data_IF_874249166195
#
_entry.id   IF_874249166195
#
_cell.length_a   1.000
_cell.length_b   1.000
_cell.length_c   1.000
_cell.angle_alpha   90.00
_cell.angle_beta   90.00
_cell.angle_gamma   90.00
#
_symmetry.space_group_name_H-M   'P 1'
#
loop_
_entity.id
_entity.type
_entity.pdbx_description
1 polymer ?
#
# COMPACT_ATOMS: atom_id res chain seq x y z
N UNK A 1 12.31 43.05 23.03
CA UNK A 1 13.57 42.18 22.01
C UNK A 1 14.75 41.99 22.99
N UNK A 2 15.50 41.28 23.09
CA UNK A 2 15.50 40.06 22.66
C UNK A 2 15.78 38.97 24.02
N UNK A 3 15.33 37.29 23.88
CA UNK A 3 15.39 36.29 24.67
C UNK A 3 16.85 35.26 23.81
N UNK A 4 16.78 34.05 24.14
CA UNK A 4 18.17 34.15 24.48
C UNK A 4 18.91 32.77 23.33
N UNK A 5 19.81 33.37 22.73
CA UNK A 5 20.55 31.65 22.19
C UNK A 5 22.09 31.17 22.85
N UNK A 6 21.65 30.45 23.81
CA UNK A 6 22.31 29.59 24.84
C UNK A 6 22.37 28.07 24.79
N UNK A 7 21.58 27.59 24.57
CA UNK A 7 21.09 26.23 24.56
C UNK A 7 21.04 25.22 23.41
N UNK A 8 21.65 25.63 22.18
CA UNK A 8 22.04 24.72 21.11
C UNK A 8 23.17 24.76 20.50
N UNK A 9 24.14 25.09 21.12
CA UNK A 9 25.41 24.68 21.19
C UNK A 9 25.87 23.09 21.84
N UNK A 10 25.11 22.64 23.53
CA UNK A 10 25.26 21.90 23.73
C UNK A 10 24.83 20.45 23.39
N UNK A 11 23.86 20.37 22.51
CA UNK A 11 22.86 19.40 21.91
C UNK A 11 23.78 19.28 20.66
N UNK A 12 24.47 20.04 19.55
CA UNK A 12 25.65 19.51 18.68
C UNK A 12 27.25 18.97 18.90
N UNK A 13 26.91 19.62 20.18
CA UNK A 13 28.60 19.01 20.78
C UNK A 13 28.27 17.04 20.98
N UNK A 14 27.23 16.73 21.62
CA UNK A 14 26.82 15.52 21.58
C UNK A 14 26.52 14.80 20.68
N UNK A 15 25.99 15.18 19.73
CA UNK A 15 25.87 14.50 18.67
C UNK A 15 26.91 13.94 17.76
N UNK A 16 28.21 14.92 17.74
CA UNK A 16 29.57 14.23 17.05
C UNK A 16 30.14 14.15 17.74
N UNK A 17 29.68 13.67 19.32
CA UNK A 17 31.04 12.29 20.23
C UNK A 17 29.65 11.15 19.94
N UNK A 18 28.79 11.26 19.10
CA UNK A 18 28.13 9.87 19.17
C UNK A 18 28.59 9.16 17.71
N UNK A 19 29.23 9.86 17.07
CA UNK A 19 30.17 9.18 15.68
C UNK A 19 31.37 8.75 15.33
N UNK A 20 31.78 8.35 16.98
CA UNK A 20 33.03 8.00 17.13
C UNK A 20 33.22 6.54 17.62
N UNK A 21 32.63 5.23 16.99
CA UNK A 21 32.61 3.88 17.22
C UNK A 21 32.52 3.10 15.87
N UNK A 22 33.53 3.71 15.20
CA UNK A 22 32.97 2.51 13.76
C UNK A 22 34.01 1.45 14.37
N UNK A 23 33.59 0.17 14.76
CA UNK A 23 34.32 -0.95 14.69
C UNK A 23 35.35 -1.07 14.03
N UNK A 24 36.30 -1.46 14.10
CA UNK A 24 37.10 -1.87 12.87
C UNK A 24 36.43 -3.07 12.43
N UNK A 25 37.23 -3.59 11.54
CA UNK A 25 37.17 -4.74 11.26
C UNK A 25 35.98 -5.16 10.53
N UNK A 26 35.81 -5.65 9.16
CA UNK A 26 35.05 -6.09 8.19
C UNK A 26 35.19 -7.35 8.13
N UNK A 27 34.99 -8.26 8.88
CA UNK A 27 35.13 -9.51 8.83
C UNK A 27 33.56 -10.09 8.21
N UNK A 28 33.98 -10.56 7.45
CA UNK A 28 33.14 -10.95 5.89
C UNK A 28 32.02 -12.11 6.82
N UNK A 29 30.88 -12.31 6.75
CA UNK A 29 30.10 -13.35 7.60
C UNK A 29 30.55 -14.72 5.98
N UNK A 30 30.75 -15.37 6.50
CA UNK A 30 31.61 -16.74 5.75
C UNK A 30 30.64 -17.93 5.90
N UNK A 31 30.07 -18.56 5.31
CA UNK A 31 28.91 -19.73 5.71
C UNK A 31 29.85 -20.98 5.04
N UNK A 32 29.94 -22.09 5.44
CA UNK A 32 30.61 -23.83 4.77
C UNK A 32 29.77 -23.71 3.77
N UNK A 33 30.28 -24.69 2.84
CA UNK A 33 29.44 -24.88 1.77
C UNK A 33 29.75 -26.73 1.99
N UNK A 34 28.86 -27.56 2.28
CA UNK A 34 29.23 -28.80 2.16
C UNK A 34 28.36 -29.50 1.56
N UNK A 35 28.85 -30.78 0.81
CA UNK A 35 27.99 -31.67 0.22
C UNK A 35 28.05 -33.29 0.96
N UNK A 36 26.96 -33.63 1.78
CA UNK A 36 26.84 -34.23 3.25
C UNK A 36 27.95 -34.36 3.54
N UNK A 37 29.17 -35.17 4.39
CA UNK A 37 29.76 -34.53 5.51
C UNK A 37 31.23 -33.68 4.52
N UNK A 38 30.87 -33.69 3.22
CA UNK A 38 32.00 -33.29 2.48
C UNK A 38 32.22 -31.66 2.87
N UNK A 39 33.22 -31.29 3.24
CA UNK A 39 33.21 -29.62 3.08
C UNK A 39 34.16 -28.92 1.97
N UNK A 40 33.45 -28.43 0.97
CA UNK A 40 33.52 -27.79 -0.44
C UNK A 40 34.26 -26.95 -0.45
N UNK A 41 34.44 -25.80 0.38
CA UNK A 41 34.47 -24.52 1.14
C UNK A 41 34.08 -23.73 1.67
N UNK A 42 34.51 -22.91 1.45
CA UNK A 42 33.87 -21.11 2.20
C UNK A 42 33.56 -20.23 1.28
N UNK A 43 31.96 -19.59 1.53
CA UNK A 43 31.25 -18.73 0.62
C UNK A 43 31.14 -17.37 1.53
N UNK A 44 31.31 -16.55 1.28
CA UNK A 44 31.23 -14.82 2.03
C UNK A 44 29.55 -15.00 1.67
N UNK A 45 28.76 -14.98 2.56
CA UNK A 45 27.64 -14.44 2.68
C UNK A 45 27.44 -12.94 2.04
N UNK A 46 26.84 -13.32 0.81
CA UNK A 46 26.31 -11.92 0.68
C UNK A 46 25.18 -11.72 1.25
N UNK A 47 25.39 -10.63 1.99
CA UNK A 47 24.23 -10.01 2.37
C UNK A 47 23.23 -9.32 1.15
N UNK A 48 22.21 -9.81 0.58
CA UNK A 48 21.71 -8.97 -0.86
C UNK A 48 21.94 -7.31 -0.23
N UNK A 49 22.70 -6.52 -0.74
CA UNK A 49 22.90 -5.06 -0.41
C UNK A 49 21.07 -4.78 -0.62
N UNK A 50 20.89 -3.81 0.81
CA UNK A 50 19.46 -3.36 0.24
C UNK A 50 19.36 -2.72 -0.84
N UNK A 51 18.48 -2.65 -1.57
CA UNK A 51 18.39 -2.86 -3.35
C UNK A 51 18.89 -1.46 -3.78
N UNK A 52 19.30 -1.81 -4.99
CA UNK A 52 19.81 -0.56 -5.51
C UNK A 52 19.05 0.39 -6.14
N UNK A 53 19.06 1.69 -6.40
CA UNK A 53 18.05 2.79 -6.50
C UNK A 53 17.15 1.99 -7.24
N UNK A 54 15.61 2.37 -7.07
CA UNK A 54 14.60 2.07 -7.89
C UNK A 54 14.73 1.94 -9.20
N UNK A 55 14.32 0.97 -9.89
CA UNK A 55 14.35 1.15 -11.55
C UNK A 55 13.05 1.00 -12.22
N UNK A 56 12.60 2.37 -12.39
CA UNK A 56 11.28 2.68 -12.98
C UNK A 56 10.67 1.38 -13.62
N UNK A 57 11.91 1.16 -14.96
CA UNK A 57 11.83 0.16 -15.87
C UNK A 57 11.47 -1.23 -15.52
N UNK A 58 12.23 -1.91 -14.72
CA UNK A 58 11.80 -3.25 -13.85
C UNK A 58 10.51 -3.10 -13.12
N UNK A 59 10.43 -2.07 -13.08
CA UNK A 59 8.92 -2.25 -11.91
C UNK A 59 7.77 -2.24 -12.56
N UNK A 60 7.83 -1.56 -13.61
CA UNK A 60 6.45 -1.60 -15.13
C UNK A 60 6.61 -3.25 -15.86
N UNK A 61 8.31 -3.06 -16.38
CA UNK A 61 8.30 -4.75 -17.04
C UNK A 61 7.52 -5.81 -16.14
N UNK A 62 7.30 -5.93 -14.54
CA UNK A 62 7.19 -6.73 -13.85
C UNK A 62 5.58 -6.53 -13.91
N UNK A 63 5.15 -5.59 -13.61
CA UNK A 63 3.82 -5.21 -13.85
C UNK A 63 3.02 -5.76 -15.12
N UNK A 64 3.86 -5.82 -16.38
CA UNK A 64 3.52 -5.94 -17.56
C UNK A 64 3.23 -7.83 -17.49
N UNK A 65 4.19 -7.96 -17.42
CA UNK A 65 4.35 -9.66 -17.83
C UNK A 65 3.37 -10.20 -16.11
N UNK A 66 2.98 -9.75 -15.43
CA UNK A 66 1.98 -10.08 -14.10
C UNK A 66 0.48 -9.49 -15.21
N UNK A 67 0.54 -9.16 -15.99
CA UNK A 67 -0.34 -8.52 -16.80
C UNK A 67 -0.76 -9.53 -17.61
N UNK A 68 0.29 -9.94 -18.70
CA UNK A 68 0.16 -11.33 -19.07
C UNK A 68 0.18 -12.32 -18.85
N UNK A 69 0.60 -12.63 -17.37
CA UNK A 69 -0.19 -13.95 -16.87
C UNK A 69 -1.49 -13.93 -16.34
N UNK A 70 -1.94 -12.63 -16.04
CA UNK A 70 -3.06 -12.47 -16.10
C UNK A 70 -4.34 -13.06 -17.01
N UNK A 71 -3.91 -12.62 -18.21
CA UNK A 71 -4.83 -12.71 -19.16
C UNK A 71 -4.62 -13.97 -20.16
N UNK A 72 -2.70 -14.28 -20.30
CA UNK A 72 -2.89 -14.85 -21.37
C UNK A 72 -2.01 -16.38 -20.63
N UNK A 73 -1.53 -16.19 -19.30
CA UNK A 73 -1.22 -17.16 -18.78
C UNK A 73 0.88 -17.57 -19.27
N UNK A 74 1.51 -18.56 -19.59
CA UNK A 74 2.51 -18.25 -19.73
C UNK A 74 2.91 -17.90 -20.84
N UNK A 75 2.04 -17.98 -22.16
CA UNK A 75 2.78 -17.38 -23.17
C UNK A 75 1.37 -16.29 -23.87
N UNK A 76 2.01 -15.24 -24.97
CA UNK A 76 0.70 -14.35 -25.00
C UNK A 76 0.76 -15.15 -26.55
N UNK A 77 -0.99 -15.06 -26.44
CA UNK A 77 -0.77 -16.16 -28.19
C UNK A 77 -0.78 -15.43 -28.97
N UNK A 78 -0.91 -15.85 -30.28
CA UNK A 78 -0.49 -15.12 -31.65
C UNK A 78 -1.88 -14.80 -31.82
N UNK A 79 -2.11 -13.31 -31.84
CA UNK A 79 -3.42 -12.64 -32.07
C UNK A 79 -2.95 -11.33 -33.12
N UNK A 80 -3.51 -10.47 -33.36
CA UNK A 80 -3.53 -9.33 -34.02
C UNK A 80 -2.58 -8.02 -33.40
N UNK A 81 -3.26 -8.18 -32.26
CA UNK A 81 -2.81 -6.92 -30.61
C UNK A 81 -1.35 -7.40 -30.23
N UNK A 82 -1.18 -8.49 -30.11
CA UNK A 82 -0.17 -9.44 -29.37
C UNK A 82 1.24 -8.43 -29.59
N UNK A 83 1.80 -7.82 -30.38
CA UNK A 83 2.88 -7.05 -30.26
C UNK A 83 3.07 -5.73 -29.85
N UNK A 84 1.75 -5.63 -28.84
CA UNK A 84 2.04 -4.45 -28.48
C UNK A 84 2.47 -4.16 -27.11
N UNK A 85 2.48 -5.44 -26.34
CA UNK A 85 3.63 -5.87 -25.35
C UNK A 85 5.08 -5.28 -25.86
N UNK A 86 5.09 -6.13 -26.93
CA UNK A 86 6.70 -5.85 -27.27
C UNK A 86 6.88 -4.60 -27.55
N UNK A 87 6.27 -3.43 -28.21
CA UNK A 87 6.33 -1.96 -28.76
C UNK A 87 6.18 -1.43 -27.09
N UNK A 88 5.40 -1.43 -26.28
CA UNK A 88 6.05 -0.96 -25.13
C UNK A 88 7.27 -1.19 -24.19
N UNK A 89 7.63 -2.51 -24.25
CA UNK A 89 8.78 -3.07 -23.64
C UNK A 89 9.67 -2.43 -24.35
N UNK A 90 9.78 -2.10 -25.73
CA UNK A 90 10.47 -1.46 -26.61
C UNK A 90 10.80 0.50 -25.90
N UNK A 91 9.68 0.76 -25.80
CA UNK A 91 9.64 2.15 -25.69
C UNK A 91 10.03 2.26 -24.08
N UNK A 92 9.97 1.65 -23.66
CA UNK A 92 10.82 1.57 -22.03
C UNK A 92 12.15 1.03 -22.15
N UNK A 93 12.31 0.38 -22.55
CA UNK A 93 13.71 -0.76 -22.54
C UNK A 93 14.62 0.78 -23.31
N UNK A 94 14.20 1.17 -24.38
CA UNK A 94 15.32 1.95 -25.21
C UNK A 94 15.64 3.12 -24.30
N UNK A 95 14.74 4.07 -23.56
CA UNK A 95 14.86 4.99 -22.52
C UNK A 95 15.56 4.20 -21.15
N UNK A 96 15.61 3.57 -20.93
CA UNK A 96 16.57 3.10 -19.61
C UNK A 96 18.12 2.58 -20.58
N UNK A 97 18.14 1.66 -21.51
CA UNK A 97 19.35 1.03 -21.91
C UNK A 97 19.87 1.54 -23.21
N UNK A 98 19.46 2.68 -23.78
CA UNK A 98 19.51 3.23 -24.83
C UNK A 98 20.19 2.13 -26.11
N UNK A 99 21.16 2.03 -26.70
CA UNK A 99 22.10 1.03 -27.50
C UNK A 99 21.66 -0.66 -27.75
N UNK A 100 21.57 -0.39 -26.14
CA UNK A 100 21.60 -1.87 -25.41
C UNK A 100 20.08 -2.61 -25.25
N UNK A 101 19.10 -1.66 -25.89
CA UNK A 101 17.82 -1.90 -25.62
C UNK A 101 17.38 -3.01 -26.53
N UNK A 102 18.11 -2.91 -27.36
CA UNK A 102 17.91 -3.94 -28.51
C UNK A 102 17.49 -5.24 -28.34
N UNK A 103 19.22 -6.21 -27.47
CA UNK A 103 19.25 -7.22 -26.88
C UNK A 103 18.22 -7.64 -25.58
N UNK A 104 17.48 -6.62 -24.87
CA UNK A 104 16.44 -6.74 -23.89
C UNK A 104 14.93 -7.23 -24.33
N UNK A 105 15.37 -5.96 -25.44
CA UNK A 105 13.48 -6.35 -26.29
C UNK A 105 13.12 -8.12 -26.61
N UNK A 106 14.33 -8.21 -27.78
CA UNK A 106 14.30 -9.75 -28.06
C UNK A 106 14.50 -10.93 -27.53
N UNK A 107 15.44 -10.71 -26.06
CA UNK A 107 15.32 -11.44 -24.79
C UNK A 107 14.49 -11.61 -24.32
N UNK A 108 13.24 -10.19 -24.10
CA UNK A 108 12.00 -10.61 -23.02
C UNK A 108 11.05 -11.37 -24.13
N UNK A 109 11.16 -10.74 -25.61
CA UNK A 109 10.84 -11.40 -26.72
C UNK A 109 10.51 -12.91 -26.91
N UNK A 110 11.39 -13.78 -27.08
CA UNK A 110 11.73 -14.81 -27.20
C UNK A 110 10.91 -15.99 -25.78
N UNK A 111 11.04 -15.32 -24.62
CA UNK A 111 10.43 -15.71 -23.59
C UNK A 111 8.63 -15.40 -23.86
N UNK A 112 8.01 -14.51 -24.14
CA UNK A 112 6.83 -14.51 -23.90
C UNK A 112 5.70 -14.21 -25.14
N UNK A 113 6.68 -14.35 -26.53
CA UNK A 113 6.03 -14.55 -28.11
C UNK A 113 7.13 -15.34 -28.41
N UNK A 114 7.25 -16.30 -28.20
CA UNK A 114 8.09 -17.37 -28.41
C UNK A 114 7.86 -17.84 -30.54
N UNK A 115 6.44 -17.54 -30.57
CA UNK A 115 6.22 -18.02 -32.19
C UNK A 115 6.84 -16.52 -33.03
N UNK A 116 6.61 -15.25 -32.36
CA UNK A 116 7.08 -14.25 -33.04
C UNK A 116 8.42 -14.46 -33.95
N UNK A 117 8.58 -14.07 -35.06
CA UNK A 117 9.66 -14.47 -36.01
C UNK A 117 10.59 -13.13 -35.37
N UNK A 118 11.90 -13.33 -35.51
CA UNK A 118 12.62 -12.64 -35.33
C UNK A 118 12.41 -11.19 -35.95
N UNK A 119 12.14 -11.08 -37.07
CA UNK A 119 12.00 -10.11 -38.21
C UNK A 119 10.94 -8.95 -37.56
N UNK A 120 10.52 -9.74 -37.05
CA UNK A 120 8.70 -8.97 -36.97
C UNK A 120 8.96 -8.50 -35.55
N UNK A 121 10.20 -8.46 -34.24
CA UNK A 121 9.97 -7.81 -33.57
C UNK A 121 11.55 -7.04 -33.55
N UNK A 122 12.22 -7.12 -34.90
CA UNK A 122 13.31 -6.60 -34.87
C UNK A 122 12.62 -5.30 -35.81
N UNK A 123 11.41 -5.52 -36.43
CA UNK A 123 10.76 -4.03 -37.34
C UNK A 123 9.79 -3.27 -36.31
N UNK A 124 9.80 -3.95 -35.15
CA UNK A 124 8.89 -2.95 -34.44
C UNK A 124 10.43 -2.04 -33.60
N UNK A 125 11.28 -2.99 -33.01
CA UNK A 125 11.93 -2.51 -32.44
C UNK A 125 12.83 -0.76 -33.62
N UNK A 126 13.08 -1.26 -34.88
CA UNK A 126 13.60 -0.10 -35.69
C UNK A 126 12.44 0.44 -36.09
N UNK A 127 10.87 0.68 -35.92
CA UNK A 127 10.14 1.29 -35.85
C UNK A 127 10.16 2.51 -34.40
N UNK A 128 10.59 1.63 -33.62
CA UNK A 128 11.16 2.30 -31.67
C UNK A 128 12.33 3.38 -32.13
N UNK A 129 13.25 3.42 -33.42
CA UNK A 129 13.98 4.01 -33.09
C UNK A 129 13.74 5.04 -34.33
N UNK A 130 12.52 5.23 -34.96
CA UNK A 130 12.12 6.58 -35.85
C UNK A 130 11.91 7.30 -35.18
N UNK A 131 10.82 7.58 -33.67
CA UNK A 131 10.32 8.64 -33.53
C UNK A 131 11.48 9.24 -31.88
N UNK A 132 10.93 10.20 -31.84
CA UNK A 132 11.64 11.10 -30.68
C UNK A 132 11.10 10.37 -29.71
N UNK A 133 11.58 9.49 -28.75
CA UNK A 133 10.98 8.78 -27.21
C UNK A 133 11.02 9.82 -26.30
N UNK A 134 10.00 10.14 -25.66
CA UNK A 134 9.88 10.44 -24.30
C UNK A 134 9.49 9.20 -23.25
N UNK A 135 9.68 9.57 -22.37
CA UNK A 135 9.57 7.94 -21.09
C UNK A 135 8.18 7.99 -21.02
N UNK A 136 7.17 6.87 -21.66
CA UNK A 136 5.85 6.64 -21.38
C UNK A 136 4.92 6.96 -20.38
N UNK A 137 4.44 8.33 -20.59
CA UNK A 137 3.98 8.30 -18.87
C UNK A 137 3.06 7.14 -18.29
N UNK A 138 2.23 7.01 -17.24
CA UNK A 138 1.74 6.09 -16.54
C UNK A 138 0.39 5.78 -17.04
N UNK A 139 -0.05 7.13 -17.81
CA UNK A 139 -1.22 6.92 -18.37
C UNK A 139 -1.75 6.46 -19.76
N UNK A 140 -0.26 6.67 -20.67
CA UNK A 140 0.81 6.11 -21.84
C UNK A 140 0.17 4.72 -21.66
N UNK A 141 1.03 4.75 -20.93
CA UNK A 141 0.72 2.81 -20.81
C UNK A 141 -0.42 1.92 -20.78
N UNK A 142 -1.32 2.78 -19.74
CA UNK A 142 -2.22 2.24 -19.56
C UNK A 142 -3.15 2.27 -20.61
N UNK A 143 -2.95 3.01 -21.58
CA UNK A 143 -4.05 3.10 -22.35
C UNK A 143 -3.21 2.33 -23.80
N UNK A 144 -2.00 1.88 -23.97
CA UNK A 144 -1.38 1.55 -24.79
C UNK A 144 -1.66 -0.47 -24.48
N UNK A 145 -1.54 -0.62 -23.08
CA UNK A 145 -2.12 -2.00 -22.69
C UNK A 145 -3.54 -2.59 -22.93
N UNK A 146 -4.63 -1.40 -22.58
CA UNK A 146 -5.74 -1.29 -22.78
C UNK A 146 -5.93 -1.86 -21.05
N UNK A 147 -5.37 -1.64 -20.08
CA UNK A 147 -5.24 -2.04 -18.70
C UNK A 147 -6.13 -1.50 -18.42
N UNK A 148 -7.28 -1.92 -17.19
CA UNK A 148 -8.75 -1.56 -16.97
C UNK A 148 -8.81 -1.52 -15.74
N UNK A 149 -9.35 -0.52 -15.05
CA UNK A 149 -9.15 0.00 -13.85
C UNK A 149 -9.24 -1.25 -12.32
N UNK A 150 -9.79 -2.08 -13.00
CA UNK A 150 -10.37 -3.34 -12.27
C UNK A 150 -9.15 -3.97 -12.47
N UNK A 151 -8.62 -4.54 -13.66
CA UNK A 151 -7.15 -5.16 -13.16
C UNK A 151 -6.37 -4.70 -12.64
N UNK A 152 -6.08 -3.51 -12.84
CA UNK A 152 -5.11 -2.79 -12.18
C UNK A 152 -5.46 -2.84 -10.24
N UNK A 153 -6.80 -2.87 -10.17
CA UNK A 153 -6.80 -3.19 -8.72
C UNK A 153 -6.58 -4.61 -8.62
N UNK A 154 -7.09 -5.47 -9.18
CA UNK A 154 -6.79 -7.06 -8.52
C UNK A 154 -5.16 -7.58 -8.94
N UNK A 155 -4.42 -6.73 -9.35
CA UNK A 155 -3.17 -6.86 -9.89
C UNK A 155 -2.49 -6.10 -8.82
N UNK A 156 -2.95 -5.56 -8.12
CA UNK A 156 -2.15 -3.91 -7.18
C UNK A 156 -0.98 -3.75 -8.14
N UNK A 157 -1.58 -3.59 -9.31
CA UNK A 157 -0.43 -2.51 -10.17
C UNK A 157 -0.58 -0.86 -9.54
N UNK A 158 0.98 -1.01 -9.80
CA UNK A 158 0.99 1.07 -8.39
C UNK A 158 1.79 1.67 -10.09
N UNK A 159 2.43 1.31 -11.02
CA UNK A 159 3.20 1.81 -12.06
C UNK A 159 2.74 2.57 -13.41
N UNK A 160 1.65 1.88 -13.55
CA UNK A 160 1.04 1.71 -14.99
C UNK A 160 -0.57 2.46 -14.46
N UNK A 161 -0.97 3.34 -15.30
CA UNK A 161 -2.24 3.56 -15.21
C UNK A 161 -3.22 2.83 -15.35
N UNK A 162 -4.84 3.40 -16.04
CA UNK A 162 -5.93 2.69 -16.51
C UNK A 162 -6.60 3.70 -17.66
N UNK A 163 -7.21 3.04 -18.54
CA UNK A 163 -7.62 3.69 -20.11
C UNK A 163 -8.91 4.12 -19.39
N UNK A 164 -9.57 2.98 -18.46
CA UNK A 164 -10.89 3.47 -18.37
C UNK A 164 -11.67 4.28 -17.55
N UNK A 165 -10.26 4.64 -16.51
CA UNK A 165 -10.79 5.96 -15.33
C UNK A 165 -9.32 6.48 -15.19
N UNK A 166 -10.12 7.97 -15.55
CA UNK A 166 -9.01 8.94 -15.30
C UNK A 166 -8.20 9.33 -14.09
N UNK A 167 -7.33 9.93 -14.31
CA UNK A 167 -6.26 9.94 -12.79
C UNK A 167 -6.82 10.55 -11.57
N UNK A 168 -7.54 11.40 -11.65
CA UNK A 168 -8.34 12.63 -10.96
C UNK A 168 -9.49 11.68 -10.25
N UNK A 169 -9.75 10.82 -11.06
CA UNK A 169 -11.26 9.90 -10.27
C UNK A 169 -10.59 8.76 -9.87
N UNK A 170 -9.76 8.41 -9.99
CA UNK A 170 -8.43 6.88 -9.36
C UNK A 170 -8.04 7.82 -7.98
N UNK A 171 -7.57 9.02 -8.18
CA UNK A 171 -7.07 9.19 -6.77
C UNK A 171 -7.87 9.46 -5.48
N UNK A 172 -8.96 10.12 -6.66
CA UNK A 172 -10.24 9.76 -5.21
C UNK A 172 -10.60 9.25 -4.82
N UNK A 173 -10.87 7.78 -5.64
CA UNK A 173 -11.16 6.79 -4.83
C UNK A 173 -9.78 6.05 -4.08
N UNK A 174 -8.47 5.87 -4.31
CA UNK A 174 -7.81 5.40 -3.52
C UNK A 174 -7.80 6.59 -2.35
N UNK A 175 -7.96 7.67 -2.35
CA UNK A 175 -8.34 8.17 -1.15
C UNK A 175 -9.46 8.18 0.33
N UNK A 176 -10.28 8.21 -0.93
CA UNK A 176 -11.36 6.82 0.04
C UNK A 176 -11.06 5.72 0.66
N UNK A 177 -11.03 4.90 -0.21
CA UNK A 177 -10.17 3.59 0.48
C UNK A 177 -9.24 3.97 1.58
N UNK A 178 -7.95 5.24 1.78
CA UNK A 178 -7.04 4.79 2.61
C UNK A 178 -8.23 5.02 4.06
N UNK A 179 -8.88 6.57 3.60
CA UNK A 179 -9.68 6.98 4.63
C UNK A 179 -10.74 5.81 5.44
N UNK A 180 -11.26 5.06 4.91
CA UNK A 180 -12.00 3.79 5.13
C UNK A 180 -11.52 3.08 6.08
N UNK A 181 -10.07 2.64 5.49
CA UNK A 181 -8.78 1.66 6.34
C UNK A 181 -8.45 2.55 7.28
N UNK A 182 -8.32 3.53 7.42
CA UNK A 182 -8.14 4.64 8.52
C UNK A 182 -9.03 4.67 9.73
N UNK A 183 -10.06 4.72 8.94
CA UNK A 183 -11.42 4.46 10.13
C UNK A 183 -11.48 3.25 11.09
N UNK A 184 -11.75 2.29 10.00
CA UNK A 184 -11.38 0.97 10.61
C UNK A 184 -10.27 0.91 11.42
N UNK A 185 -9.22 1.44 11.27
CA UNK A 185 -8.16 1.12 12.03
C UNK A 185 -8.03 1.36 13.53
N UNK A 186 -8.33 3.07 13.50
CA UNK A 186 -8.84 3.47 14.87
C UNK A 186 -10.30 3.37 15.56
N UNK A 187 -10.95 2.29 14.77
CA UNK A 187 -12.32 2.00 15.45
C UNK A 187 -11.48 0.86 16.46
N UNK A 188 -10.67 -0.19 15.82
CA UNK A 188 -10.09 -1.36 16.16
C UNK A 188 -9.43 -1.14 17.65
N UNK A 189 -8.58 -0.01 17.29
CA UNK A 189 -7.43 0.64 18.44
C UNK A 189 -8.83 1.18 19.70
N UNK A 190 -9.57 2.12 19.52
CA UNK A 190 -10.26 2.63 20.59
C UNK A 190 -11.29 1.18 21.48
N UNK A 191 -11.41 0.38 20.51
CA UNK A 191 -12.39 -1.02 21.09
C UNK A 191 -11.35 -2.15 21.99
N UNK A 192 -10.10 -2.20 21.02
CA UNK A 192 -8.76 -2.70 22.15
C UNK A 192 -8.73 -2.08 23.57
N UNK A 193 -8.32 -0.50 23.26
CA UNK A 193 -8.63 0.32 24.59
C UNK A 193 -9.98 0.00 25.59
N UNK A 194 -10.85 -0.58 25.56
CA UNK A 194 -11.80 -0.66 26.32
C UNK A 194 -13.13 0.25 26.10
N UNK A 195 -13.18 0.92 25.04
CA UNK A 195 -13.99 2.56 24.51
C UNK A 195 -14.79 1.75 24.54
N UNK A 196 -16.10 1.88 24.90
CA UNK A 196 -17.85 1.36 24.88
C UNK A 196 -17.83 2.13 23.46
N UNK A 197 -18.71 1.18 22.88
CA UNK A 197 -19.66 1.97 21.56
C UNK A 197 -20.73 2.83 22.17
N UNK A 198 -21.16 3.49 21.31
CA UNK A 198 -21.93 4.90 21.32
C UNK A 198 -23.51 3.88 21.71
N UNK A 199 -23.72 2.66 21.24
CA UNK A 199 -25.02 2.04 21.65
C UNK A 199 -24.70 1.94 23.00
N UNK A 200 -23.61 1.44 23.74
CA UNK A 200 -23.43 0.70 24.97
C UNK A 200 -23.48 1.72 25.64
N UNK A 201 -22.93 2.86 25.16
CA UNK A 201 -22.83 4.30 26.30
C UNK A 201 -24.40 5.07 26.66
N UNK A 202 -24.79 5.25 25.49
CA UNK A 202 -26.47 5.53 25.34
C UNK A 202 -27.06 3.95 26.33
N UNK A 203 -27.10 3.17 25.79
CA UNK A 203 -27.78 2.36 26.71
C UNK A 203 -27.48 2.24 28.18
N UNK A 204 -26.37 2.63 28.56
CA UNK A 204 -25.91 2.80 30.04
C UNK A 204 -26.44 4.38 30.52
N UNK A 205 -26.97 5.52 29.91
CA UNK A 205 -26.91 6.44 29.75
C UNK A 205 -27.83 6.66 31.18
N UNK A 206 -27.66 7.52 32.18
CA UNK A 206 -28.85 7.41 33.04
C UNK A 206 -29.76 8.67 32.66
N UNK A 207 -29.90 9.31 31.60
CA UNK A 207 -30.66 10.00 30.98
C UNK A 207 -31.97 9.10 30.18
N UNK A 208 -31.83 8.01 29.59
CA UNK A 208 -32.11 6.96 29.06
C UNK A 208 -33.07 6.79 29.99
N UNK A 209 -32.45 5.64 31.22
CA UNK A 209 -32.50 5.11 32.44
C UNK A 209 -33.67 6.04 33.12
N UNK A 210 -33.43 6.74 33.27
CA UNK A 210 -34.41 7.65 33.87
C UNK A 210 -34.79 7.59 35.48
N UNK A 211 -34.11 7.22 36.00
CA UNK A 211 -33.88 6.72 37.76
C UNK A 211 -34.78 7.27 38.49
N UNK A 212 -34.75 8.98 38.29
CA UNK A 212 -35.40 9.83 39.14
C UNK A 212 -37.31 10.05 38.91
N UNK A 213 -37.29 8.91 37.99
CA UNK A 213 -38.82 8.55 38.15
C UNK A 213 -39.64 8.04 38.89
N UNK A 214 -38.61 6.93 39.41
CA UNK A 214 -39.20 5.75 40.09
C UNK A 214 -39.11 6.29 41.60
N UNK A 215 -38.46 7.81 41.97
CA UNK A 215 -38.60 8.14 43.20
C UNK A 215 -39.18 9.64 43.06
N UNK A 216 -40.02 9.37 42.11
CA UNK A 216 -41.41 10.53 41.61
C UNK A 216 -40.57 12.46 42.36
N UNK A 217 -39.12 12.40 41.68
CA UNK A 217 -38.69 13.32 41.27
C UNK A 217 -38.18 14.10 40.12
N UNK A 218 -38.02 15.42 40.24
CA UNK A 218 -37.33 16.34 39.11
C UNK A 218 -35.56 15.67 39.19
N UNK A 219 -35.46 15.25 38.04
CA UNK A 219 -33.85 15.35 37.53
C UNK A 219 -33.09 15.95 38.32
N UNK A 220 -32.74 17.23 37.98
CA UNK A 220 -32.15 18.21 38.85
C UNK A 220 -32.03 17.66 40.50
N UNK A 221 -33.12 17.39 40.83
CA UNK A 221 -33.30 17.32 42.22
C UNK A 221 -32.50 15.94 42.78
N UNK A 222 -32.83 14.70 41.65
CA UNK A 222 -31.78 13.44 41.98
C UNK A 222 -30.30 13.93 41.59
N UNK A 223 -29.78 14.65 40.91
CA UNK A 223 -29.30 14.84 40.09
C UNK A 223 -27.89 15.66 41.82
N UNK A 224 -28.92 16.53 42.18
CA UNK A 224 -28.43 17.46 43.94
C UNK A 224 -28.73 16.30 44.80
N UNK A 225 -28.93 14.77 45.17
CA UNK A 225 -28.84 13.76 46.07
C UNK A 225 -27.68 12.75 45.47
N UNK A 226 -27.10 13.13 44.96
CA UNK A 226 -25.68 12.64 44.64
C UNK A 226 -25.83 10.93 43.52
N UNK A 227 -27.40 11.11 43.05
CA UNK A 227 -27.59 10.20 42.14
C UNK A 227 -27.88 8.83 42.60
N UNK A 228 -28.59 8.85 43.69
CA UNK A 228 -29.25 7.34 44.33
C UNK A 228 -29.93 6.46 43.23
N UNK A 229 -29.61 5.08 43.04
CA UNK A 229 -29.89 4.46 42.35
C UNK A 229 -31.17 3.35 42.87
N UNK A 230 -32.46 3.26 42.05
CA UNK A 230 -33.71 2.58 42.81
C UNK A 230 -33.23 0.74 43.05
N UNK A 231 -33.58 0.70 44.19
CA UNK A 231 -34.01 -0.81 44.61
C UNK A 231 -34.56 -1.50 44.22
N UNK A 232 -33.85 -2.59 42.92
CA UNK A 232 -34.59 -3.88 41.95
C UNK A 232 -36.25 -4.14 42.48
N UNK A 233 -36.40 -3.96 43.58
CA UNK A 233 -37.57 -4.12 44.02
C UNK A 233 -38.90 -2.86 43.98
N UNK A 234 -38.31 -1.74 43.53
CA UNK A 234 -39.95 -0.98 44.19
C UNK A 234 -39.59 -0.65 42.14
N UNK A 235 -39.08 -1.06 41.24
CA UNK A 235 -40.06 -0.95 39.64
C UNK A 235 -41.08 -1.90 39.64
N UNK A 236 -41.50 -2.51 40.51
CA UNK A 236 -42.58 -3.02 40.31
C UNK A 236 -44.06 -2.61 40.65
N UNK A 237 -43.54 -1.38 41.27
CA UNK A 237 -44.78 -0.98 42.11
C UNK A 237 -45.46 0.01 41.26
N UNK A 238 -44.75 0.90 40.24
CA UNK A 238 -44.97 2.04 39.47
C UNK A 238 -46.00 1.69 37.86
N UNK A 239 -46.55 0.54 37.90
CA UNK A 239 -47.35 0.14 37.20
C UNK A 239 -48.85 0.20 37.03
N UNK A 240 -49.49 1.02 37.86
CA UNK A 240 -50.86 1.33 37.92
C UNK A 240 -51.28 2.62 38.57
N UNK A 241 -51.46 3.42 37.25
CA UNK A 241 -52.02 5.18 37.68
C UNK A 241 -53.24 4.88 36.13
N UNK A 242 -54.16 4.49 36.38
CA UNK A 242 -55.14 4.30 34.82
C UNK A 242 -55.55 5.83 35.03
N UNK A 243 -55.03 6.48 33.24
CA UNK A 243 -55.97 7.97 33.51
C UNK A 243 -57.43 7.56 33.27
N UNK A 244 -58.12 7.85 34.44
CA UNK A 244 -59.69 8.17 34.30
C UNK A 244 -60.26 10.07 34.64
N UNK A 245 -60.22 10.23 33.06
CA UNK A 245 -61.00 11.33 33.16
C UNK A 245 -61.62 11.87 31.59
#
# INVERSE_FOLDING_TARGET
MDRPTAADEATQSKKRAAKADRPDGLARDVSAIKVGDCLLGYKAVQRRARGGRWNHFRGRMREIEKLIRYRHGDIVPEADDALIYVEVIASLALVEFKDAFVDVVLGWAARWLPWAGKADIEEVIYERTKVRYSSLSADALGHALHLSYSERCALDTRTIGAFDVAKGKRARLQKQKRRQRDRSRKEQQRRAAGALTRSDYLANSLSQARPWEAFGISRRTWERRGKPMPEAETLSDCGSMSLAA
#
